data_IF_110548818814
#
_entry.id   IF_110548818814
#
_cell.length_a   1.000
_cell.length_b   1.000
_cell.length_c   1.000
_cell.angle_alpha   90.00
_cell.angle_beta   90.00
_cell.angle_gamma   90.00
#
_symmetry.space_group_name_H-M   'P 1'
#
loop_
_entity.id
_entity.type
_entity.pdbx_description
1 polymer ?
#
# COMPACT_ATOMS: atom_id res chain seq x y z
N UNK A 1 50.45 25.29 1.99
CA UNK A 1 48.86 25.44 1.82
C UNK A 1 48.07 23.99 1.72
N UNK A 2 46.90 24.05 2.43
CA UNK A 2 46.87 22.45 2.54
C UNK A 2 45.04 22.73 2.06
N UNK A 3 45.27 22.08 0.67
CA UNK A 3 43.70 22.04 0.24
C UNK A 3 43.18 20.38 0.91
N UNK A 4 42.21 20.51 1.62
CA UNK A 4 41.26 19.82 2.11
C UNK A 4 39.98 19.87 0.51
N UNK A 5 40.44 18.48 0.00
CA UNK A 5 39.20 18.37 -1.72
C UNK A 5 38.47 17.74 -0.25
N UNK A 6 36.93 18.24 -0.52
CA UNK A 6 35.52 17.88 0.35
C UNK A 6 34.87 16.84 -0.87
N UNK A 7 35.45 15.64 -0.51
CA UNK A 7 34.51 14.42 -1.40
C UNK A 7 33.03 14.33 -0.60
N UNK A 8 32.04 15.16 -1.66
CA UNK A 8 30.89 14.89 -1.43
C UNK A 8 30.60 13.45 -1.59
N UNK A 9 30.77 12.17 -0.96
CA UNK A 9 30.17 11.09 -1.22
C UNK A 9 28.48 11.57 -1.39
N UNK A 10 27.80 11.71 -2.55
CA UNK A 10 26.46 11.23 -2.87
C UNK A 10 26.33 9.93 -2.30
N UNK A 11 25.89 9.45 -1.35
CA UNK A 11 24.93 8.22 -0.25
C UNK A 11 23.89 7.88 -1.63
N UNK A 12 24.08 7.80 -2.68
CA UNK A 12 22.69 7.56 -3.36
C UNK A 12 21.98 6.40 -2.26
N UNK A 13 21.06 6.94 -1.67
CA UNK A 13 20.12 5.43 -0.89
C UNK A 13 19.75 4.28 -1.83
N UNK A 14 19.96 3.26 -1.71
CA UNK A 14 19.39 2.58 -2.33
C UNK A 14 17.80 2.59 -2.78
N UNK A 15 17.10 2.37 -4.20
CA UNK A 15 15.97 2.86 -4.75
C UNK A 15 15.27 1.78 -3.67
N UNK A 16 15.07 1.91 -2.64
CA UNK A 16 14.28 1.19 -2.20
C UNK A 16 12.78 1.29 -2.78
N UNK A 17 11.95 0.89 -2.95
CA UNK A 17 10.32 0.61 -3.30
C UNK A 17 9.54 1.47 -2.10
N UNK A 18 9.66 2.33 -1.86
CA UNK A 18 8.75 2.66 -0.92
C UNK A 18 7.51 2.27 -0.93
N UNK A 19 7.10 1.98 0.48
CA UNK A 19 5.41 1.80 1.13
C UNK A 19 4.56 2.80 0.47
N UNK A 20 3.43 2.58 0.19
CA UNK A 20 3.00 3.89 -0.14
C UNK A 20 0.69 3.74 0.69
N UNK A 21 0.60 4.45 1.33
CA UNK A 21 -0.58 4.26 2.38
C UNK A 21 -1.51 5.17 2.68
N UNK A 22 -2.20 4.95 2.91
CA UNK A 22 -3.58 5.91 3.67
C UNK A 22 -3.09 5.99 5.49
N UNK A 23 -3.08 7.11 6.04
CA UNK A 23 -2.94 6.83 7.34
C UNK A 23 -3.85 7.65 8.20
N UNK A 24 -4.92 7.56 8.50
CA UNK A 24 -6.09 8.04 9.70
C UNK A 24 -5.13 8.67 10.80
N UNK A 25 -5.80 9.76 11.06
CA UNK A 25 -5.19 11.01 11.98
C UNK A 25 -5.83 9.96 13.36
N UNK A 26 -7.18 10.07 13.83
CA UNK A 26 -7.45 8.83 14.46
C UNK A 26 -8.54 7.60 13.47
N UNK A 27 -8.10 6.24 14.12
CA UNK A 27 -8.25 5.34 13.31
C UNK A 27 -10.17 4.65 14.12
N UNK A 28 -10.04 5.69 15.00
CA UNK A 28 -12.21 5.60 15.76
C UNK A 28 -12.40 6.73 15.57
N UNK A 29 -13.67 7.22 15.31
CA UNK A 29 -13.97 9.19 15.67
C UNK A 29 -15.76 8.89 15.65
N UNK A 30 -16.37 9.33 16.30
CA UNK A 30 -17.50 9.29 17.15
C UNK A 30 -18.33 9.97 15.72
N UNK A 31 -19.74 9.31 15.32
CA UNK A 31 -20.53 9.77 14.66
C UNK A 31 -20.87 10.81 13.88
N UNK A 32 -20.06 12.41 14.61
CA UNK A 32 -20.32 13.51 14.27
C UNK A 32 -18.93 13.56 14.46
N UNK A 33 -17.67 13.03 14.33
CA UNK A 33 -16.84 13.08 14.07
C UNK A 33 -16.70 13.66 12.64
N UNK A 34 -14.68 13.63 12.08
CA UNK A 34 -14.48 13.92 10.51
C UNK A 34 -13.45 12.48 10.21
N UNK A 35 -13.28 12.05 8.77
CA UNK A 35 -12.72 11.48 8.63
C UNK A 35 -11.61 11.89 8.45
N UNK A 36 -10.34 12.39 8.85
CA UNK A 36 -8.92 12.11 8.28
C UNK A 36 -7.62 11.63 8.05
N UNK A 37 -6.87 11.66 7.22
CA UNK A 37 -6.31 11.24 6.70
C UNK A 37 -4.90 11.71 6.28
N UNK A 38 -3.90 11.24 6.20
CA UNK A 38 -2.63 11.96 5.26
C UNK A 38 -2.36 10.33 4.57
N UNK A 39 -1.65 10.45 3.29
CA UNK A 39 -1.29 9.83 2.20
C UNK A 39 0.42 10.13 2.38
N UNK A 40 0.78 8.79 3.03
CA UNK A 40 1.99 8.90 2.91
C UNK A 40 2.73 7.76 2.34
N UNK A 41 4.15 8.38 1.80
CA UNK A 41 5.08 7.09 0.87
C UNK A 41 6.10 7.39 1.82
N UNK A 42 6.31 6.20 2.20
CA UNK A 42 7.82 6.08 3.10
C UNK A 42 8.40 4.67 3.20
N UNK A 43 9.19 4.81 4.41
CA UNK A 43 9.26 3.25 4.81
C UNK A 43 9.61 2.71 6.04
N UNK A 44 9.40 1.41 6.58
CA UNK A 44 8.90 1.05 7.55
C UNK A 44 7.97 1.82 8.63
N UNK A 45 6.89 2.09 7.77
CA UNK A 45 5.82 2.99 8.44
C UNK A 45 5.90 4.56 8.91
N UNK A 46 6.97 4.94 8.18
CA UNK A 46 7.29 6.43 8.83
C UNK A 46 7.75 7.18 7.23
N UNK A 47 7.04 8.54 6.50
CA UNK A 47 7.10 8.97 5.73
C UNK A 47 7.04 10.16 5.34
N UNK A 48 6.89 10.68 4.13
CA UNK A 48 6.51 12.29 3.44
C UNK A 48 4.69 12.16 3.72
N UNK A 49 4.41 12.79 4.67
CA UNK A 49 3.25 13.49 3.91
C UNK A 49 2.68 14.21 2.73
N UNK A 50 1.94 13.47 1.72
CA UNK A 50 1.45 13.90 1.10
C UNK A 50 0.21 15.26 1.18
N UNK A 51 0.55 15.72 0.20
CA UNK A 51 -0.96 17.24 -0.04
C UNK A 51 -2.18 16.29 -0.84
N UNK A 52 -3.19 16.75 -0.97
CA UNK A 52 -4.03 16.31 -1.62
C UNK A 52 -3.80 16.78 -2.96
N UNK A 53 -3.73 16.05 -4.11
CA UNK A 53 -3.17 16.73 -5.48
C UNK A 53 -4.14 16.05 -6.55
N UNK A 54 -5.17 16.22 -7.14
CA UNK A 54 -5.89 15.25 -7.89
C UNK A 54 -5.37 14.72 -9.57
N UNK A 55 -4.33 15.41 -9.56
CA UNK A 55 -3.22 15.09 -10.46
C UNK A 55 -2.25 13.61 -10.36
N UNK A 56 -2.64 13.55 -9.30
CA UNK A 56 -1.69 12.21 -8.47
C UNK A 56 -2.81 11.13 -8.61
N UNK A 57 -3.80 10.85 -8.98
CA UNK A 57 -4.61 9.92 -8.34
C UNK A 57 -6.07 9.69 -9.71
N UNK A 58 -6.29 8.07 -9.81
CA UNK A 58 -7.09 7.60 -10.67
C UNK A 58 -8.66 7.96 -10.25
N UNK A 59 -8.42 7.62 -8.80
CA UNK A 59 -9.24 7.44 -7.55
C UNK A 59 -9.07 7.81 -6.11
N UNK A 60 -10.13 8.41 -5.64
CA UNK A 60 -10.21 8.75 -4.33
C UNK A 60 -11.03 8.39 -3.48
N UNK A 61 -12.07 7.18 -2.53
CA UNK A 61 -13.42 7.34 -2.41
C UNK A 61 -13.21 6.45 -1.27
N UNK A 62 -14.69 7.06 -0.31
CA UNK A 62 -14.80 6.53 0.93
C UNK A 62 -16.31 5.76 0.65
N UNK A 63 -16.31 4.19 1.73
CA UNK A 63 -17.10 3.49 1.29
C UNK A 63 -17.83 3.22 2.79
N UNK A 64 -18.94 2.95 3.10
CA UNK A 64 -19.49 2.79 4.04
C UNK A 64 -20.83 1.69 3.92
N UNK A 65 -20.84 0.45 4.25
CA UNK A 65 -21.73 -0.44 3.28
C UNK A 65 -21.79 -0.51 2.40
N UNK A 66 -23.02 -0.46 1.35
CA UNK A 66 -23.41 -0.03 -0.03
C UNK A 66 -22.83 1.44 -0.40
N UNK A 67 -23.13 2.10 0.45
CA UNK A 67 -23.22 3.57 -0.11
C UNK A 67 -21.07 4.19 -0.30
N UNK A 68 -21.10 5.14 -0.89
CA UNK A 68 -19.57 5.53 -1.74
C UNK A 68 -20.30 6.90 -2.02
N UNK A 69 -19.15 7.14 -1.76
CA UNK A 69 -18.43 9.09 -2.32
C UNK A 69 -17.10 9.04 -2.72
N UNK A 70 -17.04 10.23 -3.73
CA UNK A 70 -15.68 10.54 -4.15
C UNK A 70 -15.27 11.42 -2.28
N UNK A 71 -13.95 11.28 -2.66
CA UNK A 71 -13.22 12.24 -1.70
C UNK A 71 -12.99 13.27 -2.36
N UNK A 72 -13.33 14.45 -1.80
CA UNK A 72 -13.00 15.82 -2.68
C UNK A 72 -12.14 16.90 -1.22
N UNK A 73 -11.32 18.01 -2.20
CA UNK A 73 -10.70 18.83 -1.40
C UNK A 73 -9.89 19.58 -2.28
N UNK A 74 -9.57 20.79 -1.70
CA UNK A 74 -8.45 21.83 -2.54
C UNK A 74 -6.91 21.24 -2.53
N UNK A 75 -6.21 21.04 -4.00
CA UNK A 75 -5.03 21.03 -3.96
C UNK A 75 -4.30 21.60 -3.14
N UNK A 76 -3.29 20.81 -2.07
CA UNK A 76 -2.00 21.28 -1.14
C UNK A 76 -3.02 20.81 0.04
N UNK A 77 -4.03 20.66 0.49
CA UNK A 77 -4.70 20.06 1.85
C UNK A 77 -3.66 19.04 2.37
N UNK A 78 -2.94 19.10 3.55
CA UNK A 78 -2.83 17.97 4.41
C UNK A 78 -3.40 18.30 6.28
N UNK A 79 -3.94 17.46 6.27
CA UNK A 79 -4.54 16.06 5.30
C UNK A 79 -4.84 15.76 4.02
N UNK A 80 -4.60 14.87 3.55
CA UNK A 80 -5.11 14.63 2.01
C UNK A 80 -6.88 14.37 2.13
N UNK A 81 -7.12 13.43 3.35
CA UNK A 81 -8.32 13.21 3.49
C UNK A 81 -9.29 13.89 4.64
N UNK A 82 -10.02 14.64 3.91
CA UNK A 82 -11.19 15.54 5.32
C UNK A 82 -12.25 15.65 4.83
N UNK A 83 -13.60 14.67 5.38
CA UNK A 83 -14.63 14.35 4.77
C UNK A 83 -14.89 13.77 6.23
N UNK A 84 -16.75 14.36 5.98
CA UNK A 84 -17.81 13.57 6.99
C UNK A 84 -17.70 11.80 6.61
N UNK A 85 -17.71 11.44 8.17
CA UNK A 85 -18.43 9.93 7.41
C UNK A 85 -19.34 9.76 6.65
N UNK A 86 -19.36 8.54 5.98
CA UNK A 86 -20.15 8.00 4.77
C UNK A 86 -21.42 7.35 5.67
N UNK A 87 -21.11 6.94 6.25
CA UNK A 87 -22.14 6.41 7.47
C UNK A 87 -21.43 6.12 8.74
N UNK A 88 -22.15 5.86 9.96
CA UNK A 88 -21.95 5.26 11.21
C UNK A 88 -21.77 3.69 10.65
N UNK A 89 -20.55 3.23 11.58
CA UNK A 89 -19.95 1.26 11.01
C UNK A 89 -18.89 1.63 10.69
N UNK A 90 -17.85 0.86 9.81
CA UNK A 90 -17.32 0.22 9.33
C UNK A 90 -16.87 1.39 7.67
N UNK A 91 -15.87 2.44 7.59
CA UNK A 91 -15.87 2.87 6.65
C UNK A 91 -14.63 2.89 6.40
N UNK A 92 -14.47 2.63 4.87
CA UNK A 92 -12.89 2.06 4.00
C UNK A 92 -12.57 3.63 3.19
N UNK A 93 -11.61 4.26 3.44
CA UNK A 93 -10.96 4.96 2.29
C UNK A 93 -10.43 4.19 1.32
N UNK A 94 -10.08 4.76 0.18
CA UNK A 94 -9.76 4.00 -1.07
C UNK A 94 -8.52 4.47 -2.00
N UNK A 95 -7.71 4.50 -2.51
CA UNK A 95 -7.27 5.60 -3.03
C UNK A 95 -5.98 5.03 -4.18
N UNK A 96 -6.41 5.09 -5.42
CA UNK A 96 -5.72 4.60 -6.76
C UNK A 96 -4.80 5.72 -7.15
N UNK A 97 -3.39 5.80 -6.82
CA UNK A 97 -2.72 6.33 -7.63
C UNK A 97 -2.43 6.22 -9.50
N UNK A 98 -2.16 7.61 -9.26
CA UNK A 98 -1.66 7.39 -11.16
C UNK A 98 -0.39 6.96 -11.62
N UNK A 99 -0.26 6.28 -12.60
CA UNK A 99 1.38 5.36 -13.00
C UNK A 99 2.33 6.55 -12.67
N UNK A 100 3.21 5.99 -12.07
CA UNK A 100 4.48 6.05 -12.02
C UNK A 100 5.56 5.60 -12.49
N UNK A 101 6.88 6.15 -12.46
CA UNK A 101 8.26 5.05 -13.23
C UNK A 101 9.35 4.89 -12.08
N UNK A 102 10.10 4.22 -12.33
CA UNK A 102 11.21 3.94 -11.23
C UNK A 102 12.72 3.65 -12.66
N UNK A 103 13.16 4.26 -11.82
CA UNK A 103 14.34 3.76 -13.46
C UNK A 103 15.56 2.18 -12.69
N UNK A 104 15.91 1.38 -13.24
CA UNK A 104 17.14 0.71 -12.85
C UNK A 104 18.17 0.60 -13.40
N UNK A 105 19.34 1.26 -12.50
CA UNK A 105 20.68 1.38 -12.99
C UNK A 105 21.17 0.27 -13.60
N UNK A 106 20.82 -0.68 -12.91
CA UNK A 106 21.12 -1.96 -13.09
C UNK A 106 20.56 -3.21 -12.45
N UNK A 107 20.90 -4.54 -12.90
CA UNK A 107 19.81 -5.81 -12.65
C UNK A 107 19.70 -5.86 -11.39
N UNK A 108 21.05 -5.90 -10.63
CA UNK A 108 21.15 -6.31 -9.08
C UNK A 108 20.45 -5.37 -8.30
N UNK A 109 19.92 -4.14 -8.39
CA UNK A 109 18.80 -3.35 -7.81
C UNK A 109 17.71 -4.03 -7.90
N UNK A 110 17.33 -4.26 -9.34
CA UNK A 110 15.94 -4.63 -9.32
C UNK A 110 15.93 -6.21 -8.96
N UNK A 111 17.45 -6.85 -8.63
CA UNK A 111 16.98 -8.50 -8.31
C UNK A 111 16.73 -8.36 -6.87
N UNK A 112 17.15 -7.53 -6.54
CA UNK A 112 17.12 -7.50 -4.45
C UNK A 112 15.59 -6.99 -4.55
N UNK A 113 14.82 -6.04 -5.49
CA UNK A 113 13.43 -6.04 -4.91
C UNK A 113 12.60 -7.30 -5.64
N UNK A 114 13.00 -8.16 -6.01
CA UNK A 114 12.56 -9.26 -7.02
C UNK A 114 12.54 -10.17 -5.52
N UNK A 115 13.87 -10.59 -4.97
CA UNK A 115 13.81 -11.61 -3.80
C UNK A 115 13.84 -10.56 -2.72
N UNK A 116 13.09 -9.68 -2.51
CA UNK A 116 12.77 -9.29 -1.20
C UNK A 116 11.35 -9.35 -1.02
N UNK A 117 10.81 -9.33 -2.55
CA UNK A 117 9.03 -9.34 -2.26
C UNK A 117 8.85 -11.04 -2.79
N UNK A 118 9.89 -11.76 -2.96
CA UNK A 118 9.39 -13.39 -3.36
C UNK A 118 8.69 -13.44 -4.59
N UNK A 119 9.36 -13.03 -5.47
CA UNK A 119 8.96 -13.25 -6.96
C UNK A 119 9.32 -14.36 -7.59
N UNK A 120 10.59 -15.32 -7.25
CA UNK A 120 11.13 -16.11 -7.76
C UNK A 120 12.30 -15.88 -8.85
N UNK A 121 11.72 -16.66 -9.64
CA UNK A 121 12.77 -16.17 -11.46
C UNK A 121 12.69 -15.38 -12.19
N UNK A 122 12.44 -14.37 -11.51
CA UNK A 122 12.18 -13.37 -12.91
C UNK A 122 13.09 -13.11 -13.42
N UNK A 123 14.54 -13.22 -13.09
CA UNK A 123 15.41 -13.33 -14.33
C UNK A 123 15.72 -13.88 -15.96
N UNK A 124 15.13 -15.33 -15.34
CA UNK A 124 14.85 -16.30 -16.86
C UNK A 124 13.95 -15.36 -17.50
N UNK A 125 12.72 -14.83 -17.20
CA UNK A 125 11.53 -14.02 -17.96
C UNK A 125 12.49 -13.20 -18.67
N UNK A 126 12.94 -12.18 -17.88
CA UNK A 126 14.06 -11.12 -18.38
C UNK A 126 15.10 -11.25 -19.37
N UNK A 127 15.68 -12.66 -19.14
CA UNK A 127 16.44 -12.90 -20.59
C UNK A 127 15.75 -13.28 -21.60
N UNK A 128 14.74 -14.24 -21.59
CA UNK A 128 14.38 -14.38 -22.67
C UNK A 128 13.41 -13.67 -23.58
N UNK A 129 12.98 -12.60 -22.64
CA UNK A 129 12.47 -11.28 -23.30
C UNK A 129 13.89 -10.29 -24.09
N UNK A 130 15.39 -11.02 -24.11
CA UNK A 130 16.17 -9.83 -24.86
C UNK A 130 16.52 -8.39 -23.84
N UNK A 131 15.82 -8.06 -22.59
CA UNK A 131 15.71 -6.79 -21.99
C UNK A 131 17.23 -6.76 -21.97
N UNK A 132 17.50 -5.40 -21.77
CA UNK A 132 18.80 -4.37 -20.94
C UNK A 132 19.11 -4.76 -19.80
N UNK A 133 20.47 -5.12 -19.01
CA UNK A 133 20.63 -5.09 -17.74
C UNK A 133 20.72 -4.32 -16.82
N UNK A 134 20.96 -2.91 -18.25
CA UNK A 134 21.48 -1.69 -17.07
C UNK A 134 20.26 -0.94 -17.59
N UNK A 135 20.14 0.32 -17.05
CA UNK A 135 19.49 1.50 -17.49
C UNK A 135 17.58 1.20 -18.43
N UNK A 136 17.07 0.30 -17.37
CA UNK A 136 15.84 -0.25 -17.62
C UNK A 136 15.00 0.41 -16.65
N UNK A 137 13.56 0.55 -17.36
CA UNK A 137 12.00 1.16 -16.55
C UNK A 137 11.29 0.38 -16.35
N UNK A 138 10.87 0.04 -14.83
CA UNK A 138 9.69 -0.31 -14.58
C UNK A 138 8.59 0.75 -14.12
N UNK A 139 7.49 0.45 -14.36
CA UNK A 139 6.39 1.19 -14.48
C UNK A 139 5.74 0.75 -13.21
N UNK A 140 4.97 1.39 -12.18
CA UNK A 140 4.28 1.06 -11.06
C UNK A 140 2.82 1.77 -10.95
N UNK A 141 1.91 1.27 -9.86
CA UNK A 141 0.38 1.80 -9.69
C UNK A 141 0.36 1.57 -8.24
N UNK A 142 0.44 2.23 -7.63
CA UNK A 142 -0.16 2.37 -5.90
C UNK A 142 -1.84 1.79 -5.59
N UNK A 143 -2.41 1.18 -4.57
CA UNK A 143 -3.85 0.82 -4.40
C UNK A 143 -3.50 0.82 -2.77
N UNK A 144 -4.59 1.49 -2.33
CA UNK A 144 -4.38 2.04 -0.50
C UNK A 144 -5.60 1.50 -0.02
N UNK A 145 -5.94 1.12 1.04
CA UNK A 145 -6.71 1.03 1.37
C UNK A 145 -6.53 1.48 3.02
N UNK A 146 -7.50 2.35 3.72
CA UNK A 146 -7.87 2.66 5.22
C UNK A 146 -9.14 1.93 5.62
N UNK A 147 -9.13 1.32 6.89
CA UNK A 147 -9.86 1.33 7.95
C UNK A 147 -10.42 2.20 8.81
N UNK A 148 -11.72 2.73 8.94
CA UNK A 148 -11.70 3.82 10.15
C UNK A 148 -13.22 3.02 10.63
N UNK A 149 -13.14 2.77 12.18
CA UNK A 149 -14.50 2.70 13.23
C UNK A 149 -15.16 4.15 12.86
N UNK A 150 -16.46 4.43 12.80
CA UNK A 150 -17.51 5.73 12.85
C UNK A 150 -18.43 4.87 14.45
N UNK A 151 -18.73 5.52 15.04
CA UNK A 151 -19.42 5.10 16.50
C UNK A 151 -19.30 3.36 16.79
N UNK A 152 -20.62 2.94 16.33
CA UNK A 152 -20.35 1.08 16.89
C UNK A 152 -19.47 0.63 15.88
N UNK A 153 -18.69 1.08 14.69
CA UNK A 153 -18.11 0.74 13.94
C UNK A 153 -18.17 -0.68 13.49
N UNK A 154 -19.54 -0.85 13.37
CA UNK A 154 -20.21 -1.94 12.79
C UNK A 154 -19.97 -2.47 11.05
N UNK A 155 -19.65 -3.23 10.56
CA UNK A 155 -19.22 -3.63 9.07
C UNK A 155 -18.60 -4.38 9.06
N UNK A 156 -18.16 -4.57 7.30
CA UNK A 156 -17.27 -5.57 6.90
C UNK A 156 -16.67 -4.23 5.88
N UNK A 157 -15.02 -4.63 5.13
CA UNK A 157 -14.18 -4.38 4.46
C UNK A 157 -15.05 -5.49 3.42
N UNK A 158 -14.94 -4.57 2.52
CA UNK A 158 -15.29 -5.05 0.72
C UNK A 158 -14.23 -4.90 -0.75
N UNK A 159 -14.31 -5.61 -1.07
CA UNK A 159 -14.00 -5.34 -2.79
C UNK A 159 -14.51 -3.82 -3.31
N UNK A 160 -13.65 -3.08 -3.57
CA UNK A 160 -13.78 -1.82 -3.89
C UNK A 160 -13.45 -2.01 -5.46
N UNK A 161 -13.14 -2.69 -6.24
CA UNK A 161 -12.72 -2.54 -7.68
C UNK A 161 -11.03 -2.17 -7.72
N UNK A 162 -10.42 -2.48 -6.91
CA UNK A 162 -8.44 -2.09 -7.08
C UNK A 162 -8.25 -2.98 -8.03
N UNK A 163 -7.53 -2.77 -8.92
CA UNK A 163 -6.88 -3.86 -9.55
C UNK A 163 -6.02 -4.58 -8.81
N UNK A 164 -5.32 -4.32 -8.09
CA UNK A 164 -4.43 -5.35 -6.91
C UNK A 164 -4.87 -4.80 -5.11
N UNK A 165 -5.93 -5.73 -4.25
CA UNK A 165 -6.57 -5.78 -3.13
C UNK A 165 -6.12 -6.22 -2.37
N UNK A 166 -5.95 -5.95 -1.62
CA UNK A 166 -6.12 -6.65 0.10
C UNK A 166 -7.67 -6.47 0.77
N UNK A 167 -8.29 -6.94 1.09
CA UNK A 167 -9.69 -7.29 1.56
C UNK A 167 -9.41 -7.72 3.24
N UNK A 168 -9.77 -6.98 4.33
CA UNK A 168 -10.05 -7.56 5.58
C UNK A 168 -11.22 -8.23 5.60
N UNK A 169 -10.88 -9.79 5.76
CA UNK A 169 -12.01 -10.40 6.16
C UNK A 169 -12.63 -10.51 7.78
N UNK A 170 -11.61 -10.12 8.53
CA UNK A 170 -12.02 -9.54 10.57
C UNK A 170 -12.16 -7.74 10.22
N UNK A 171 -13.32 -7.40 11.06
CA UNK A 171 -13.13 -6.21 11.39
C UNK A 171 -12.71 -5.55 12.60
N UNK A 172 -11.55 -5.15 12.91
CA UNK A 172 -10.51 -4.87 14.02
C UNK A 172 -11.28 -4.38 14.93
N UNK A 173 -12.81 -3.55 14.58
CA UNK A 173 -13.21 -2.96 15.88
C UNK A 173 -14.23 -3.76 16.13
N UNK A 174 -14.78 -4.93 15.83
CA UNK A 174 -15.49 -5.00 16.41
C UNK A 174 -16.08 -6.87 16.69
N UNK A 175 -15.21 -7.38 15.77
CA UNK A 175 -14.82 -8.90 15.54
C UNK A 175 -13.67 -9.41 16.96
N UNK A 176 -13.72 -10.43 17.18
CA UNK A 176 -12.80 -11.79 18.12
C UNK A 176 -11.53 -11.49 17.30
N UNK A 177 -10.50 -10.91 17.82
CA UNK A 177 -9.15 -10.98 17.28
C UNK A 177 -8.07 -12.69 17.99
N UNK A 178 -8.56 -13.21 18.42
CA UNK A 178 -8.51 -14.38 19.43
C UNK A 178 -7.66 -15.85 18.03
N UNK A 179 -8.31 -15.41 17.40
CA UNK A 179 -7.41 -16.33 16.06
C UNK A 179 -6.79 -15.53 14.77
N UNK A 180 -6.28 -14.63 15.15
CA UNK A 180 -5.74 -13.44 14.57
C UNK A 180 -6.37 -12.93 13.53
N UNK A 181 -5.79 -11.62 12.73
CA UNK A 181 -6.59 -11.08 11.76
C UNK A 181 -6.32 -11.94 10.83
N UNK A 182 -7.06 -11.59 9.36
CA UNK A 182 -7.17 -12.24 8.62
C UNK A 182 -8.01 -11.33 7.21
N UNK A 183 -6.78 -11.30 6.40
CA UNK A 183 -6.86 -10.80 4.90
C UNK A 183 -7.07 -11.67 3.92
N UNK A 184 -7.67 -10.94 2.88
CA UNK A 184 -7.66 -11.88 1.39
C UNK A 184 -7.40 -10.86 0.36
N UNK A 185 -6.17 -11.50 -0.54
CA UNK A 185 -5.53 -10.69 -1.32
C UNK A 185 -5.90 -11.05 -2.93
N UNK A 186 -6.33 -10.10 -4.01
CA UNK A 186 -6.85 -10.39 -4.94
C UNK A 186 -5.53 -9.95 -5.82
N UNK A 187 -5.71 -10.00 -7.20
CA UNK A 187 -5.48 -9.59 -8.40
C UNK A 187 -6.60 -9.42 -9.69
N UNK A 188 -7.03 -8.31 -9.89
CA UNK A 188 -8.41 -8.10 -10.25
C UNK A 188 -9.42 -9.13 -9.80
N UNK A 189 -10.26 -10.26 -10.37
CA UNK A 189 -11.13 -11.36 -9.77
C UNK A 189 -10.31 -12.28 -9.37
N UNK A 190 -9.08 -12.64 -9.42
CA UNK A 190 -8.45 -13.81 -9.16
C UNK A 190 -7.78 -13.72 -7.58
N UNK A 191 -7.95 -14.63 -6.91
CA UNK A 191 -7.34 -14.67 -5.19
C UNK A 191 -5.85 -15.33 -5.36
N UNK A 192 -5.40 -14.54 -5.13
CA UNK A 192 -3.72 -14.73 -4.76
C UNK A 192 -3.52 -15.99 -4.18
N UNK A 193 -3.27 -16.86 -3.96
CA UNK A 193 -2.75 -18.09 -3.48
C UNK A 193 -1.17 -17.65 -3.24
N UNK A 194 -0.77 -18.51 -2.15
CA UNK A 194 0.85 -18.32 -2.41
C UNK A 194 1.72 -17.52 -2.60
N UNK A 195 0.81 -16.21 -2.00
CA UNK A 195 1.63 -15.32 -1.92
C UNK A 195 2.35 -14.47 -1.09
N UNK A 196 3.58 -13.89 -0.99
CA UNK A 196 4.16 -13.33 0.19
C UNK A 196 3.44 -11.88 0.56
N UNK A 197 2.49 -11.85 1.77
CA UNK A 197 2.27 -10.60 2.89
C UNK A 197 3.28 -10.29 3.47
N UNK A 198 3.44 -8.88 3.76
CA UNK A 198 4.20 -8.38 4.58
C UNK A 198 3.35 -7.39 5.24
N UNK A 199 3.69 -7.30 6.95
CA UNK A 199 2.60 -7.05 8.03
C UNK A 199 3.79 -6.04 8.72
N UNK A 200 3.26 -4.70 8.84
CA UNK A 200 3.93 -3.57 9.76
C UNK A 200 3.33 -3.93 10.73
N UNK A 201 4.02 -3.90 12.07
CA UNK A 201 2.94 -3.53 13.24
C UNK A 201 3.68 -2.43 13.86
N UNK A 202 2.71 -1.42 13.83
CA UNK A 202 3.32 -0.23 14.62
C UNK A 202 3.03 -0.08 16.30
N UNK A 203 3.69 0.33 17.17
CA UNK A 203 3.49 0.45 18.57
C UNK A 203 3.21 1.71 19.16
N UNK A 204 2.97 2.05 20.40
CA UNK A 204 2.60 3.57 20.95
C UNK A 204 4.14 4.33 21.49
N UNK A 205 4.94 3.80 20.63
CA UNK A 205 6.37 4.39 20.47
C UNK A 205 6.95 4.89 19.45
N UNK A 206 5.73 4.32 18.23
CA UNK A 206 6.39 4.47 16.75
C UNK A 206 7.39 3.61 16.50
N UNK A 207 7.52 2.52 17.39
CA UNK A 207 8.55 1.08 17.19
C UNK A 207 7.79 0.34 16.09
N UNK A 208 8.69 0.25 14.80
CA UNK A 208 7.83 -0.71 13.73
C UNK A 208 8.74 -2.42 13.37
N UNK A 209 7.85 -3.29 13.19
CA UNK A 209 8.20 -4.42 13.30
C UNK A 209 7.33 -5.15 12.10
N UNK A 210 8.43 -5.61 11.19
CA UNK A 210 7.76 -6.29 10.27
C UNK A 210 8.26 -7.81 9.96
N UNK A 211 6.86 -8.59 9.40
CA UNK A 211 6.36 -9.85 9.10
C UNK A 211 6.08 -10.54 8.06
N UNK A 212 6.91 -11.47 7.78
CA UNK A 212 6.34 -12.30 6.39
C UNK A 212 5.34 -13.43 6.99
N UNK A 213 4.37 -13.23 6.39
CA UNK A 213 3.28 -13.90 5.72
C UNK A 213 2.87 -15.15 4.18
N UNK A 214 2.36 -16.05 4.35
CA UNK A 214 1.95 -16.72 3.14
C UNK A 214 0.62 -16.47 2.83
N UNK A 215 -0.25 -16.27 2.26
CA UNK A 215 -1.58 -16.82 1.82
C UNK A 215 -1.40 -17.96 1.43
N UNK A 216 -3.05 -18.08 2.22
CA UNK A 216 -3.36 -19.91 2.16
C UNK A 216 -3.59 -20.41 0.17
N UNK A 217 -4.63 -21.63 -0.30
CA UNK A 217 -4.87 -21.57 -1.13
C UNK A 217 -6.05 -21.09 -1.66
N UNK A 218 -6.80 -20.38 -0.84
CA UNK A 218 -8.04 -19.20 -1.15
C UNK A 218 -7.71 -17.73 -1.43
N UNK A 219 -6.28 -17.26 -0.67
CA UNK A 219 -5.19 -16.35 -1.29
C UNK A 219 -5.98 -15.64 -0.08
N UNK A 220 -5.95 -16.55 1.25
CA UNK A 220 -6.19 -15.52 2.39
C UNK A 220 -4.79 -15.93 3.29
N UNK A 221 -4.41 -14.09 4.27
CA UNK A 221 -3.10 -14.54 5.08
C UNK A 221 -3.87 -14.54 6.21
N UNK A 222 -3.30 -15.25 7.74
CA UNK A 222 -3.75 -14.71 9.29
C UNK A 222 -2.43 -14.89 9.69
N UNK A 223 -2.94 -13.58 10.54
CA UNK A 223 -1.39 -13.31 11.58
C UNK A 223 -1.87 -13.21 12.63
N UNK A 224 -1.27 -12.54 13.74
CA UNK A 224 -1.91 -12.02 15.27
C UNK A 224 -1.75 -10.47 15.18
N UNK A 225 -2.38 -9.93 15.91
CA UNK A 225 -2.61 -7.93 16.34
C UNK A 225 -2.59 -8.07 17.69
N UNK A 226 -2.11 -6.89 18.00
CA UNK A 226 -2.24 -6.37 19.56
C UNK A 226 -3.08 -4.88 19.55
N UNK A 227 -3.75 -5.14 21.04
CA UNK A 227 -4.95 -4.10 20.96
C UNK A 227 -3.88 -3.11 21.08
N UNK A 228 -4.01 -1.59 21.08
CA UNK A 228 -3.53 -0.32 20.58
C UNK A 228 -2.17 -0.23 20.00
N UNK A 229 -2.04 -0.80 18.75
CA UNK A 229 -1.32 -1.69 17.25
C UNK A 229 -2.02 -1.10 16.12
N UNK A 230 -1.21 0.02 15.49
CA UNK A 230 -2.13 0.01 14.31
C UNK A 230 -0.61 -1.00 13.08
N UNK A 231 -1.37 -1.35 11.80
CA UNK A 231 -0.74 -2.17 11.11
C UNK A 231 -1.08 -1.45 9.35
N UNK A 232 0.16 -2.27 8.82
CA UNK A 232 0.56 -1.62 7.68
C UNK A 232 0.00 -2.81 6.78
N UNK A 233 -0.81 -3.51 5.71
CA UNK A 233 -0.44 -4.69 5.01
C UNK A 233 0.06 -4.67 3.66
N UNK A 234 1.04 -4.86 3.45
CA UNK A 234 1.71 -4.66 1.64
C UNK A 234 1.17 -6.55 0.76
N UNK A 235 1.14 -5.77 -0.62
CA UNK A 235 1.09 -7.30 -1.07
C UNK A 235 1.65 -6.81 -2.46
N UNK A 236 2.23 -6.94 -3.47
CA UNK A 236 2.98 -6.50 -4.47
C UNK A 236 2.30 -7.62 -5.71
N UNK A 237 2.32 -7.23 -6.82
CA UNK A 237 2.39 -8.19 -7.67
C UNK A 237 3.59 -7.55 -9.05
N UNK A 238 4.13 -8.44 -9.96
CA UNK A 238 5.36 -7.86 -10.84
C UNK A 238 4.57 -8.72 -11.75
N UNK A 239 4.84 -8.11 -13.74
CA UNK A 239 4.33 -8.51 -14.47
C UNK A 239 4.39 -7.75 -15.48
N UNK A 240 4.54 -8.00 -17.02
CA UNK A 240 4.75 -7.36 -17.86
C UNK A 240 3.97 -6.54 -18.33
N UNK A 241 4.28 -5.28 -18.59
CA UNK A 241 3.11 -4.09 -18.81
C UNK A 241 2.34 -4.55 -20.27
N UNK A 242 1.19 -3.89 -20.44
CA UNK A 242 0.74 -4.22 -21.83
C UNK A 242 1.66 -3.03 -22.44
N UNK A 243 1.32 -3.50 -23.83
CA UNK A 243 1.89 -3.07 -25.15
C UNK A 243 2.01 -1.25 -24.59
N UNK A 244 0.60 -1.06 -24.49
CA UNK A 244 0.24 0.50 -24.54
C UNK A 244 0.92 1.36 -23.26
N UNK A 245 1.48 0.68 -21.76
CA UNK A 245 2.18 1.00 -20.85
C UNK A 245 3.95 0.72 -21.40
N UNK A 246 4.21 -0.24 -21.95
CA UNK A 246 5.38 -0.30 -22.19
C UNK A 246 5.45 0.89 -23.13
N UNK A 247 5.37 1.13 -24.35
CA UNK A 247 5.35 2.36 -25.12
C UNK A 247 5.12 3.89 -24.44
N UNK A 248 4.10 3.76 -23.37
CA UNK A 248 4.04 4.74 -23.07
C UNK A 248 5.13 5.83 -22.37
N UNK A 249 5.69 4.61 -21.47
CA UNK A 249 6.40 4.76 -20.40
C UNK A 249 7.94 4.41 -20.50
N UNK A 250 8.55 3.50 -22.03
CA UNK A 250 9.32 3.18 -21.84
C UNK A 250 9.59 2.05 -20.85
N UNK A 251 8.69 1.66 -20.24
CA UNK A 251 8.89 1.05 -19.05
C UNK A 251 8.97 -1.01 -19.69
N UNK A 252 9.99 -1.90 -18.99
CA UNK A 252 9.81 -3.35 -19.36
C UNK A 252 8.97 -3.99 -18.57
N UNK A 253 8.82 -3.46 -17.33
CA UNK A 253 8.17 -4.58 -15.98
C UNK A 253 6.98 -3.41 -15.87
N UNK A 254 6.34 -3.63 -15.30
CA UNK A 254 4.69 -3.15 -14.36
C UNK A 254 5.03 -3.93 -12.92
N UNK A 255 4.84 -3.31 -11.55
CA UNK A 255 4.51 -3.46 -10.40
C UNK A 255 3.08 -2.82 -10.02
N UNK A 256 2.31 -3.92 -9.22
CA UNK A 256 1.13 -2.97 -8.47
C UNK A 256 1.19 -3.52 -7.18
N UNK A 257 1.02 -2.51 -6.26
CA UNK A 257 1.42 -2.50 -5.25
C UNK A 257 -0.32 -2.10 -4.39
N UNK A 258 -0.73 -3.30 -3.44
CA UNK A 258 -2.23 -3.05 -3.03
C UNK A 258 -1.53 -2.89 -1.41
N UNK A 259 -2.08 -2.06 -0.58
CA UNK A 259 -1.88 -1.76 0.97
C UNK A 259 -3.23 -1.33 1.42
N UNK A 260 -3.23 -2.00 3.03
CA UNK A 260 -3.83 -1.92 3.61
C UNK A 260 -3.53 -1.19 5.08
N UNK A 261 -4.02 -0.18 5.47
CA UNK A 261 -4.11 -0.06 6.82
C UNK A 261 -5.06 0.04 8.06
N UNK A 262 -5.33 -0.12 9.23
CA UNK A 262 -5.91 -0.11 10.44
C UNK A 262 -5.47 -0.26 11.85
N UNK A 263 -6.18 -0.42 12.85
CA UNK A 263 -5.78 -0.16 14.20
C UNK A 263 -6.72 -1.06 15.15
N UNK A 264 -6.05 -1.65 15.59
CA UNK A 264 -6.49 -2.27 16.94
C UNK A 264 -6.62 -1.69 17.98
N UNK A 265 -7.97 -1.42 18.74
CA UNK A 265 -8.40 -0.49 19.56
C UNK A 265 -7.68 -0.82 21.47
N UNK A 266 -7.20 -0.35 21.79
CA UNK A 266 -6.89 -0.69 23.07
C UNK A 266 -8.11 -1.55 24.59
#
# INVERSE_FOLDING_TARGET
MRIIALILTLISAPAAAHEFWIEPTAYQVEPDGSLEADIVNGQEFAGVKLAYLPQRFENFALFAGNQTTRVTGRPGDTPALQQDPVAEGLNIAAYQASNATVDYENWEKFQSFVDHKDFGDVRSVHDARSLPLEDFKEVYSRYAKTLIGVGNSAGADRRVGLETEIVALTNPYTDALDNGFQVQVYYRNDVRANTQVEVFEKGAQDEVVISLYQTDENGIATFPVRPGYSYMVDAVVLREPSDALAQQFGAVWETLWANLTFAVPQ
#
